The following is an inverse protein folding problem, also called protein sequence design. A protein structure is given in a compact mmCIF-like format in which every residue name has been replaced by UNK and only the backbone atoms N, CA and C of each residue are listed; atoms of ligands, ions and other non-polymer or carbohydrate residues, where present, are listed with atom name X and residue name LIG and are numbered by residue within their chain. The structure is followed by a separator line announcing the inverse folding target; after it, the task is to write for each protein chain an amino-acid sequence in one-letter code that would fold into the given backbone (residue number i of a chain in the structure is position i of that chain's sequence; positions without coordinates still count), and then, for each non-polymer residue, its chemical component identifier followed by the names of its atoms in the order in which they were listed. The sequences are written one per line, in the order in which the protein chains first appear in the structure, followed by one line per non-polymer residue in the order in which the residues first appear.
data_IF_714423541688
#
_entry.id   IF_714423541688
#
_cell.length_a   1.000
_cell.length_b   1.000
_cell.length_c   1.000
_cell.angle_alpha   90.00
_cell.angle_beta   90.00
_cell.angle_gamma   90.00
#
_symmetry.space_group_name_H-M   'P 1'
#
loop_
_entity.id
_entity.type
_entity.pdbx_description
1 polymer ?
#
# COMPACT_ATOMS: atom_id res chain seq x y z
N UNK A 1 -21.38 6.38 67.54
CA UNK A 1 -20.65 5.64 66.17
C UNK A 1 -20.57 4.88 65.03
N UNK A 2 -21.92 4.43 65.22
CA UNK A 2 -22.72 3.81 63.98
C UNK A 2 -23.04 4.68 62.26
N UNK A 3 -23.31 5.82 62.97
CA UNK A 3 -23.61 6.95 61.72
C UNK A 3 -22.41 7.74 61.56
N UNK A 4 -20.73 7.64 61.92
CA UNK A 4 -19.45 8.41 61.91
C UNK A 4 -19.23 7.30 60.68
N UNK A 5 -19.46 5.94 60.74
CA UNK A 5 -18.91 4.85 59.86
C UNK A 5 -18.88 5.20 58.71
N UNK A 6 -20.68 5.23 58.76
CA UNK A 6 -20.95 5.20 57.41
C UNK A 6 -20.88 6.97 56.28
N UNK A 7 -20.69 7.72 57.09
CA UNK A 7 -20.07 8.86 56.74
C UNK A 7 -19.08 8.94 55.65
N UNK A 8 -17.56 8.30 56.59
CA UNK A 8 -16.41 7.99 55.85
C UNK A 8 -16.08 6.44 54.97
N UNK A 9 -17.44 5.39 54.64
CA UNK A 9 -17.90 5.01 53.33
C UNK A 9 -18.31 5.95 52.03
N UNK A 10 -18.84 7.07 52.08
CA UNK A 10 -19.11 7.91 51.12
C UNK A 10 -17.73 8.82 50.32
N UNK A 11 -16.81 9.01 51.11
CA UNK A 11 -15.36 9.21 50.92
C UNK A 11 -14.53 8.08 49.98
N UNK A 12 -15.35 7.25 49.44
CA UNK A 12 -14.15 6.05 48.36
C UNK A 12 -13.94 7.33 47.48
N UNK A 13 -12.86 7.51 46.82
CA UNK A 13 -12.52 7.88 45.52
C UNK A 13 -13.01 7.31 44.43
N UNK A 14 -14.13 7.29 44.13
CA UNK A 14 -14.01 7.45 42.77
C UNK A 14 -13.19 7.44 41.59
N UNK A 15 -12.14 6.61 41.72
CA UNK A 15 -11.10 6.68 40.72
C UNK A 15 -11.81 6.60 39.31
N UNK A 16 -12.47 7.92 38.77
CA UNK A 16 -12.98 7.88 37.31
C UNK A 16 -11.65 8.04 36.25
N UNK A 17 -11.76 6.55 35.96
CA UNK A 17 -10.55 6.28 34.96
C UNK A 17 -10.95 7.52 34.13
N UNK A 18 -10.03 8.36 33.93
CA UNK A 18 -10.31 9.31 32.89
C UNK A 18 -9.99 8.64 31.79
N UNK A 19 -10.84 8.14 30.87
CA UNK A 19 -10.49 7.40 29.13
C UNK A 19 -9.02 8.44 28.81
N UNK A 20 -8.38 7.98 28.33
CA UNK A 20 -7.75 8.54 27.85
C UNK A 20 -7.21 8.76 26.42
N UNK A 21 -7.71 9.40 25.59
CA UNK A 21 -8.10 9.70 23.97
C UNK A 21 -6.52 9.85 23.62
N UNK A 22 -6.51 9.57 22.11
CA UNK A 22 -5.24 10.01 21.30
C UNK A 22 -5.46 10.46 19.67
N UNK A 23 -4.64 10.66 19.09
CA UNK A 23 -4.71 11.46 17.74
C UNK A 23 -3.46 10.56 16.93
N UNK A 24 -3.47 10.15 16.12
CA UNK A 24 -2.22 9.75 15.30
C UNK A 24 -2.38 10.02 13.74
N UNK A 25 -1.40 10.73 13.30
CA UNK A 25 -1.29 11.06 12.01
C UNK A 25 -0.59 10.15 10.89
N UNK A 26 -1.00 8.99 10.89
CA UNK A 26 -0.68 7.55 9.75
C UNK A 26 0.20 7.89 8.48
N UNK A 27 0.07 8.94 7.81
CA UNK A 27 0.63 9.59 6.47
C UNK A 27 2.06 9.89 7.12
N UNK A 28 1.62 10.83 8.15
CA UNK A 28 3.44 11.70 8.34
C UNK A 28 3.86 10.22 9.03
N UNK A 29 3.78 9.24 9.85
CA UNK A 29 4.65 8.07 10.13
C UNK A 29 4.94 7.31 8.94
N UNK A 30 3.83 7.03 7.90
CA UNK A 30 4.25 6.50 6.90
C UNK A 30 5.51 6.93 6.15
N UNK A 31 4.84 8.69 5.65
CA UNK A 31 6.37 9.72 4.93
C UNK A 31 8.07 8.92 5.26
N UNK A 32 7.89 8.93 7.22
CA UNK A 32 9.11 8.71 7.36
C UNK A 32 9.72 7.79 7.48
N UNK A 33 9.09 6.51 7.21
CA UNK A 33 9.68 5.33 7.33
C UNK A 33 10.61 4.89 5.65
N UNK A 34 11.76 4.52 5.71
CA UNK A 34 12.67 3.82 5.27
C UNK A 34 12.05 3.22 4.27
N UNK A 35 11.31 1.93 5.03
CA UNK A 35 10.93 1.07 4.41
C UNK A 35 9.79 1.18 2.82
N UNK A 36 9.22 2.09 3.56
CA UNK A 36 8.20 3.23 2.67
C UNK A 36 9.04 3.25 0.68
N UNK A 37 10.34 3.94 0.81
CA UNK A 37 10.72 4.21 0.10
C UNK A 37 11.28 3.43 -0.51
N UNK A 38 11.91 2.42 0.33
CA UNK A 38 12.27 0.97 -0.68
C UNK A 38 11.01 0.52 -1.36
N UNK A 39 10.62 -0.14 -0.89
CA UNK A 39 8.81 -0.52 -1.21
C UNK A 39 8.58 0.33 -2.28
N UNK A 40 8.91 1.67 -2.54
CA UNK A 40 8.44 2.55 -3.62
C UNK A 40 9.55 1.99 -4.88
N UNK A 41 10.95 2.49 -4.60
CA UNK A 41 11.95 2.58 -5.78
C UNK A 41 11.71 0.62 -5.86
N UNK A 42 11.50 -0.29 -5.51
CA UNK A 42 11.42 -1.42 -5.76
C UNK A 42 10.29 -1.30 -7.15
N UNK A 43 8.82 -1.00 -6.60
CA UNK A 43 7.59 -1.10 -7.71
C UNK A 43 7.98 0.20 -9.05
N UNK A 44 8.65 0.65 -8.30
CA UNK A 44 9.20 1.70 -9.76
C UNK A 44 10.43 0.41 -10.55
N UNK A 45 10.79 0.46 -10.20
CA UNK A 45 11.99 -0.96 -10.98
C UNK A 45 11.35 -1.63 -11.59
N UNK A 46 10.41 -2.15 -11.22
CA UNK A 46 9.16 -3.59 -12.26
C UNK A 46 8.41 -2.73 -12.36
N UNK A 47 8.02 -1.61 -12.27
CA UNK A 47 7.17 -1.35 -13.61
C UNK A 47 7.79 -0.56 -14.59
N UNK A 48 9.33 -0.04 -14.89
CA UNK A 48 9.86 0.13 -15.81
C UNK A 48 10.46 -1.31 -16.58
N UNK A 49 10.74 -2.47 -15.58
CA UNK A 49 10.78 -3.39 -16.19
C UNK A 49 9.89 -3.87 -17.08
N UNK A 50 8.57 -3.64 -16.97
CA UNK A 50 7.62 -4.25 -17.54
C UNK A 50 7.20 -3.20 -18.55
N UNK A 51 7.63 -2.14 -18.79
CA UNK A 51 7.51 -1.02 -19.88
C UNK A 51 8.73 -1.37 -20.80
N UNK A 52 9.57 -1.69 -20.12
CA UNK A 52 10.89 -2.19 -21.26
C UNK A 52 10.37 -3.64 -22.15
N UNK A 53 9.61 -4.42 -21.44
CA UNK A 53 9.48 -6.03 -22.41
C UNK A 53 8.19 -5.37 -23.43
N UNK A 54 6.90 -5.01 -22.46
CA UNK A 54 6.53 -4.36 -23.71
C UNK A 54 6.66 -3.60 -24.80
N UNK A 55 8.04 -2.70 -24.82
CA UNK A 55 8.49 -1.69 -26.07
C UNK A 55 9.38 -2.71 -26.68
N UNK A 56 10.01 -3.66 -26.08
CA UNK A 56 10.66 -4.83 -27.05
C UNK A 56 9.89 -5.74 -27.61
N UNK A 57 8.58 -6.32 -27.08
CA UNK A 57 7.60 -7.11 -28.08
C UNK A 57 6.69 -6.12 -29.09
N UNK A 58 6.46 -4.63 -28.73
CA UNK A 58 6.28 -4.07 -29.71
C UNK A 58 7.01 -3.80 -30.92
N UNK A 59 7.90 -3.76 -30.66
CA UNK A 59 9.76 -3.26 -31.80
C UNK A 59 9.36 -4.59 -32.61
N UNK A 60 9.67 -5.97 -31.82
CA UNK A 60 9.54 -7.03 -32.63
C UNK A 60 8.30 -7.08 -33.65
N UNK A 61 7.08 -6.80 -32.92
CA UNK A 61 5.95 -6.73 -33.98
C UNK A 61 6.26 -5.68 -34.91
N UNK A 62 6.33 -4.96 -34.71
CA UNK A 62 6.29 -3.33 -35.60
C UNK A 62 7.58 -4.49 -36.70
N UNK A 63 9.01 -4.80 -36.37
CA UNK A 63 9.86 -5.60 -36.75
C UNK A 63 9.58 -6.68 -38.27
N UNK A 64 8.87 -7.29 -37.50
CA UNK A 64 7.97 -8.47 -38.23
C UNK A 64 6.70 -8.14 -39.28
N UNK A 65 6.02 -7.06 -38.83
CA UNK A 65 5.11 -6.87 -39.95
C UNK A 65 5.78 -5.62 -41.06
N UNK A 66 7.00 -5.21 -40.72
CA UNK A 66 7.51 -4.33 -41.80
C UNK A 66 8.14 -5.70 -42.79
N UNK A 67 9.15 -6.75 -42.13
CA UNK A 67 9.37 -7.78 -43.05
C UNK A 67 8.42 -8.32 -43.72
N UNK A 68 6.91 -9.34 -43.21
CA UNK A 68 6.38 -9.58 -43.92
C UNK A 68 5.54 -8.44 -45.05
N UNK A 69 5.51 -7.23 -44.36
CA UNK A 69 4.88 -6.76 -45.52
C UNK A 69 6.08 -6.28 -47.14
N UNK A 70 7.27 -6.38 -46.58
CA UNK A 70 8.45 -6.29 -47.70
C UNK A 70 8.44 -8.12 -48.80
N UNK A 71 8.09 -8.83 -48.06
CA UNK A 71 8.33 -10.61 -48.60
C UNK A 71 6.70 -10.79 -49.25
N UNK A 72 5.97 -10.40 -48.76
CA UNK A 72 4.49 -10.43 -49.21
C UNK A 72 4.25 -11.50 -50.53
N UNK A 73 4.62 -9.62 -51.51
CA UNK A 73 4.17 -10.46 -52.81
C UNK A 73 4.89 -11.80 -53.67
N UNK A 74 6.04 -11.73 -53.08
CA UNK A 74 6.89 -13.05 -53.06
C UNK A 74 6.63 -14.31 -52.74
N UNK A 75 5.39 -14.30 -51.05
CA UNK A 75 5.16 -15.32 -50.61
C UNK A 75 4.05 -16.07 -51.66
N UNK A 76 3.48 -17.52 -51.39
CA UNK A 76 2.48 -18.58 -51.25
C UNK A 76 1.40 -18.14 -50.40
N UNK A 77 0.54 -18.36 -50.70
CA UNK A 77 -1.01 -17.99 -50.00
C UNK A 77 -0.99 -18.75 -48.36
N UNK A 78 0.16 -20.17 -48.22
CA UNK A 78 -0.34 -20.79 -47.12
C UNK A 78 1.01 -19.61 -46.41
N UNK A 79 2.08 -19.72 -46.51
CA UNK A 79 3.36 -19.12 -46.11
C UNK A 79 2.27 -17.53 -45.83
N UNK A 80 1.58 -16.81 -46.15
CA UNK A 80 1.25 -15.55 -46.08
C UNK A 80 0.24 -15.73 -44.77
N UNK A 81 -0.68 -16.78 -44.83
CA UNK A 81 -1.48 -17.10 -43.63
C UNK A 81 -0.56 -17.48 -42.60
N UNK A 82 -0.03 -18.07 -42.89
CA UNK A 82 1.17 -18.73 -41.25
C UNK A 82 1.54 -17.31 -40.80
N UNK A 83 2.20 -16.36 -41.65
CA UNK A 83 2.56 -15.61 -40.97
C UNK A 83 1.89 -13.97 -40.68
N UNK A 84 0.72 -14.20 -41.01
CA UNK A 84 -0.84 -13.17 -40.36
C UNK A 84 -1.10 -13.85 -39.28
N UNK A 85 -0.97 -15.14 -39.03
CA UNK A 85 -1.42 -16.24 -37.77
C UNK A 85 -0.33 -15.25 -36.57
N UNK A 86 0.78 -15.72 -36.94
CA UNK A 86 2.20 -15.32 -35.89
C UNK A 86 1.93 -13.49 -35.73
N UNK A 87 1.93 -12.41 -37.03
CA UNK A 87 1.49 -11.57 -36.28
C UNK A 87 0.29 -11.20 -35.39
N UNK A 88 -1.09 -11.75 -35.31
CA UNK A 88 -1.88 -11.91 -34.75
C UNK A 88 -1.57 -12.34 -33.51
N UNK A 89 -0.52 -13.37 -33.24
CA UNK A 89 -0.34 -14.68 -31.80
C UNK A 89 0.10 -13.09 -31.41
N UNK A 90 1.65 -12.58 -31.85
CA UNK A 90 2.38 -11.92 -31.32
C UNK A 90 1.62 -10.09 -30.61
N UNK A 91 -0.08 -9.63 -31.57
CA UNK A 91 -0.50 -8.58 -31.00
C UNK A 91 -1.38 -9.12 -29.93
N UNK A 92 -1.88 -10.49 -29.93
CA UNK A 92 -2.95 -10.95 -29.06
C UNK A 92 -2.32 -10.97 -27.29
N UNK A 93 -0.29 -11.48 -27.59
CA UNK A 93 0.38 -11.84 -26.53
C UNK A 93 0.77 -10.33 -25.80
N UNK A 94 1.27 -9.07 -26.67
CA UNK A 94 1.32 -8.22 -26.06
C UNK A 94 -0.16 -7.27 -25.32
N UNK A 95 -1.35 -8.08 -25.65
CA UNK A 95 -1.98 -7.40 -25.05
C UNK A 95 -2.34 -8.04 -23.63
N UNK A 96 -2.07 -9.42 -23.97
CA UNK A 96 -2.14 -10.47 -22.11
C UNK A 96 -1.02 -10.37 -21.53
N UNK A 97 -0.42 -9.38 -21.48
CA UNK A 97 1.57 -9.21 -21.39
C UNK A 97 1.04 -8.03 -20.60
N UNK A 98 0.40 -7.11 -21.10
CA UNK A 98 -0.09 -5.72 -20.45
C UNK A 98 -1.33 -5.70 -19.28
N UNK A 99 -1.81 -6.47 -19.64
CA UNK A 99 -2.72 -6.92 -18.59
C UNK A 99 -2.29 -7.93 -17.36
N UNK A 100 -1.55 -8.70 -17.67
CA UNK A 100 -0.88 -9.20 -16.66
C UNK A 100 0.38 -8.55 -15.97
N UNK A 101 0.87 -7.89 -16.39
CA UNK A 101 1.93 -7.17 -15.77
C UNK A 101 1.18 -5.74 -15.09
N UNK A 102 -0.07 -5.20 -15.44
CA UNK A 102 -0.81 -4.44 -14.52
C UNK A 102 -1.35 -5.26 -12.88
N UNK A 103 -1.94 -6.22 -13.23
CA UNK A 103 -2.27 -7.20 -12.40
C UNK A 103 -1.33 -7.80 -11.48
N UNK A 104 0.01 -8.07 -12.10
CA UNK A 104 1.59 -8.40 -11.16
C UNK A 104 1.71 -6.97 -9.86
N UNK A 105 1.62 -5.85 -11.10
CA UNK A 105 1.90 -4.30 -10.08
C UNK A 105 1.14 -4.37 -9.06
N UNK A 106 -0.31 -4.44 -9.10
CA UNK A 106 -1.09 -4.25 -8.36
C UNK A 106 -0.95 -5.05 -7.29
N UNK A 107 -0.56 -6.41 -7.41
CA UNK A 107 -0.41 -7.65 -6.38
C UNK A 107 0.56 -7.12 -5.65
N UNK A 108 1.89 -6.97 -6.33
CA UNK A 108 3.12 -6.57 -5.86
C UNK A 108 2.85 -5.57 -5.04
N UNK A 109 2.42 -4.51 -5.37
CA UNK A 109 2.00 -3.21 -4.19
C UNK A 109 1.13 -3.57 -2.85
N UNK A 110 0.45 -4.39 -3.44
CA UNK A 110 -0.60 -4.97 -1.69
C UNK A 110 0.69 -5.76 -1.06
N UNK A 111 1.07 -6.47 -2.09
CA UNK A 111 2.07 -7.32 -0.79
C UNK A 111 3.52 -7.31 -0.46
N UNK A 112 3.54 -5.65 -0.97
CA UNK A 112 4.94 -4.94 -0.06
C UNK A 112 4.84 -4.19 0.78
N UNK A 113 3.34 -3.53 0.56
CA UNK A 113 2.35 -2.72 1.49
C UNK A 113 2.71 -3.31 2.41
N UNK A 114 1.83 -4.29 2.66
CA UNK A 114 1.24 -5.24 4.16
C UNK A 114 2.29 -5.23 5.45
N UNK A 115 2.98 -5.45 5.26
CA UNK A 115 4.22 -5.70 6.40
C UNK A 115 4.71 -4.04 6.76
N UNK A 116 4.58 -2.99 5.90
CA UNK A 116 4.86 -1.73 6.47
C UNK A 116 3.69 -0.81 6.95
N UNK A 117 2.44 -1.49 6.52
CA UNK A 117 1.15 -1.12 7.27
C UNK A 117 1.09 -1.93 8.99
N UNK A 118 1.50 -3.15 8.47
CA UNK A 118 1.70 -3.82 9.72
C UNK A 118 2.56 -3.15 10.91
N UNK A 119 3.61 -2.82 10.25
CA UNK A 119 4.59 -2.22 11.40
C UNK A 119 4.02 -1.40 12.29
N UNK A 120 3.39 0.07 11.19
CA UNK A 120 2.82 0.84 11.85
C UNK A 120 1.98 0.97 12.62
N UNK A 121 0.77 -0.31 12.72
CA UNK A 121 -0.34 -0.92 13.14
C UNK A 121 -0.10 -1.23 14.93
N UNK A 122 1.43 -2.18 14.42
CA UNK A 122 1.79 -2.69 15.88
C UNK A 122 2.44 -1.80 17.10
N UNK A 123 2.96 -0.79 16.05
CA UNK A 123 3.45 0.37 16.74
C UNK A 123 2.63 1.30 17.39
N UNK A 124 1.58 1.33 17.36
CA UNK A 124 0.19 2.53 17.51
C UNK A 124 -0.26 1.69 18.34
N UNK A 125 -0.24 0.31 18.42
CA UNK A 125 -0.86 -0.45 19.36
C UNK A 125 0.04 -0.57 20.92
N UNK A 126 1.14 -0.90 20.64
CA UNK A 126 2.45 -1.12 21.39
C UNK A 126 2.40 0.91 22.09
N UNK A 127 2.20 1.77 21.37
CA UNK A 127 2.07 3.34 22.34
C UNK A 127 0.35 3.44 23.24
N UNK A 128 -0.50 2.55 22.68
CA UNK A 128 -2.00 2.65 22.76
C UNK A 128 -1.73 1.44 24.61
N UNK A 129 -1.52 0.44 24.48
CA UNK A 129 -1.09 -0.11 25.46
C UNK A 129 -0.30 0.21 26.69
N UNK A 130 1.23 0.79 26.30
CA UNK A 130 2.03 1.52 27.45
C UNK A 130 1.43 2.87 27.64
N UNK A 131 0.72 3.45 26.73
CA UNK A 131 0.57 4.92 27.09
C UNK A 131 -1.10 4.95 28.33
N UNK A 132 -1.58 3.60 28.43
CA UNK A 132 -3.09 3.94 28.71
C UNK A 132 -4.00 4.13 28.31
N UNK A 133 -4.02 3.85 26.37
CA UNK A 133 -5.10 5.00 25.50
C UNK A 133 -6.17 4.12 25.57
N UNK A 134 -7.58 4.64 25.86
CA UNK A 134 -8.83 4.10 25.51
C UNK A 134 -8.98 3.65 23.72
N UNK A 135 -8.47 4.51 23.06
CA UNK A 135 -8.73 4.93 21.39
C UNK A 135 -7.76 5.41 21.22
N UNK A 136 -7.59 5.57 19.96
CA UNK A 136 -6.52 6.39 19.27
C UNK A 136 -6.95 6.19 17.98
N UNK A 137 -7.48 7.61 17.61
CA UNK A 137 -8.00 7.91 16.39
C UNK A 137 -6.72 8.25 14.99
N UNK A 138 -7.19 7.91 13.74
CA UNK A 138 -6.56 8.83 12.81
C UNK A 138 -6.67 10.06 12.78
N UNK A 139 -5.62 11.31 12.66
CA UNK A 139 -6.55 12.20 12.40
C UNK A 139 -6.82 12.81 11.34
N UNK A 140 -8.72 14.07 11.49
CA UNK A 140 -9.31 14.33 10.83
C UNK A 140 -10.75 13.17 10.98
N UNK A 141 -10.57 11.65 11.51
CA UNK A 141 -11.38 10.80 11.44
C UNK A 141 -12.66 11.54 12.46
N UNK A 142 -11.96 12.85 13.32
CA UNK A 142 -13.22 12.70 14.40
C UNK A 142 -13.56 14.27 13.62
N UNK A 143 -14.80 15.03 13.53
CA UNK A 143 -15.23 16.22 13.05
C UNK A 143 -14.77 17.29 13.94
N UNK A 144 -14.83 17.30 15.23
CA UNK A 144 -13.91 17.80 16.63
C UNK A 144 -13.17 17.02 16.76
N UNK A 145 -11.75 17.44 17.52
CA UNK A 145 -11.29 17.32 18.17
C UNK A 145 -10.34 18.30 19.62
N UNK A 146 -10.64 17.85 20.79
CA UNK A 146 -10.60 18.71 21.87
C UNK A 146 -9.54 18.76 22.19
N UNK A 147 -8.88 19.77 23.14
CA UNK A 147 -7.53 20.11 23.91
C UNK A 147 -7.23 18.70 24.58
N UNK A 148 -7.92 17.92 25.05
CA UNK A 148 -7.41 17.00 26.07
C UNK A 148 -7.05 15.58 24.85
N UNK A 149 -7.30 15.80 23.75
CA UNK A 149 -6.67 14.54 23.12
C UNK A 149 -5.19 14.55 22.63
N UNK A 150 -4.49 13.91 23.38
CA UNK A 150 -3.20 14.06 22.75
C UNK A 150 -2.38 13.20 21.44
N UNK A 151 -1.99 14.39 20.75
CA UNK A 151 -1.23 13.95 19.94
C UNK A 151 -0.43 12.66 19.52
N UNK A 152 0.29 11.27 19.53
CA UNK A 152 0.28 10.06 19.86
C UNK A 152 1.72 9.67 18.58
N UNK A 153 1.56 10.90 17.04
CA UNK A 153 2.58 10.37 16.28
C UNK A 153 3.73 10.41 16.15
N UNK A 154 4.31 11.18 17.42
CA UNK A 154 5.94 11.32 17.14
C UNK A 154 5.95 10.14 18.48
N UNK A 155 5.16 9.71 19.05
CA UNK A 155 5.73 8.51 20.32
C UNK A 155 5.31 6.93 19.08
N UNK A 156 5.01 7.16 18.10
CA UNK A 156 4.62 6.06 17.36
C UNK A 156 5.91 5.85 16.60
N UNK A 157 6.58 7.10 16.01
CA UNK A 157 7.73 7.16 15.07
C UNK A 157 8.51 6.77 15.89
N UNK A 158 8.80 6.94 17.07
CA UNK A 158 9.71 6.80 17.97
C UNK A 158 10.09 5.44 18.05
N UNK A 159 8.78 4.60 18.37
CA UNK A 159 8.46 3.09 18.54
C UNK A 159 8.83 2.12 17.03
N UNK A 160 9.13 2.97 15.89
CA UNK A 160 9.71 2.94 14.66
C UNK A 160 11.44 2.45 14.10
N UNK A 161 11.76 3.49 15.31
CA UNK A 161 13.07 3.58 15.05
C UNK A 161 14.17 2.52 15.81
#
# INVERSE_FOLDING_TARGET
MKKLIVMLMMMAPVAVFAQKFGKVNTQTIMQSLPELSKVNGELEATAKQYENELKSMQEELQRQSEAYEKAKSTMNATTQQQKEQELQGLYQKIQQTYQDNQQALQKAQQEKMQPVLNKVRNAIQNVGNTGGYTYIFEEGAAVYTGTNVEDVTSKVQSELT
#
